data_IF_269759083910
#
_entry.id   IF_269759083910
#
_cell.length_a   1.000
_cell.length_b   1.000
_cell.length_c   1.000
_cell.angle_alpha   90.00
_cell.angle_beta   90.00
_cell.angle_gamma   90.00
#
_symmetry.space_group_name_H-M   'P 1'
#
loop_
_entity.id
_entity.type
_entity.pdbx_description
1 polymer ?
#
# COMPACT_ATOMS: atom_id res chain seq x y z
N UNK A 1 -8.09 6.52 -16.48
CA UNK A 1 -9.09 7.24 -16.31
C UNK A 1 -8.45 8.81 -15.84
N UNK A 2 -9.24 9.25 -15.65
CA UNK A 2 -8.52 10.69 -15.36
C UNK A 2 -8.00 10.98 -14.13
N UNK A 3 -9.07 9.81 -13.33
CA UNK A 3 -9.08 10.35 -11.79
C UNK A 3 -8.39 9.87 -11.34
N UNK A 4 -7.91 8.44 -11.79
CA UNK A 4 -6.62 8.10 -11.51
C UNK A 4 -5.15 8.48 -11.76
N UNK A 5 -5.44 9.22 -12.77
CA UNK A 5 -4.23 9.63 -13.25
C UNK A 5 -3.92 10.95 -12.02
N UNK A 6 -4.93 11.56 -12.03
CA UNK A 6 -4.36 12.52 -11.15
C UNK A 6 -4.11 12.49 -9.89
N UNK A 7 -4.76 11.72 -9.17
CA UNK A 7 -4.04 10.97 -7.78
C UNK A 7 -2.88 10.78 -8.03
N UNK A 8 -2.61 9.77 -8.68
CA UNK A 8 -1.11 8.91 -8.97
C UNK A 8 -0.16 10.43 -9.20
N UNK A 9 -0.40 11.06 -10.05
CA UNK A 9 0.09 12.18 -10.35
C UNK A 9 0.86 13.36 -8.43
N UNK A 10 -0.34 13.31 -7.70
CA UNK A 10 -0.23 14.14 -6.57
C UNK A 10 0.81 13.60 -5.44
N UNK A 11 0.58 11.93 -5.57
CA UNK A 11 1.40 11.37 -5.19
C UNK A 11 2.87 10.98 -5.08
N UNK A 12 3.11 11.07 -6.67
CA UNK A 12 4.38 10.94 -7.43
C UNK A 12 5.01 12.77 -6.90
N UNK A 13 4.54 13.65 -7.14
CA UNK A 13 4.89 14.83 -7.04
C UNK A 13 5.04 15.01 -5.47
N UNK A 14 4.25 14.91 -4.89
CA UNK A 14 4.84 14.66 -3.10
C UNK A 14 6.15 14.13 -2.57
N UNK A 15 6.42 12.98 -3.64
CA UNK A 15 7.40 12.64 -3.48
C UNK A 15 7.66 11.36 -2.24
N UNK A 16 5.64 10.78 -2.11
CA UNK A 16 5.52 9.60 -1.60
C UNK A 16 5.41 8.11 -1.94
N UNK A 17 5.87 8.35 -3.53
CA UNK A 17 6.42 6.87 -3.89
C UNK A 17 7.57 6.58 -4.25
N UNK A 18 8.29 8.07 -4.74
CA UNK A 18 9.30 7.25 -4.17
C UNK A 18 10.38 7.16 -2.72
N UNK A 19 9.88 8.10 -1.96
CA UNK A 19 9.91 7.31 -1.14
C UNK A 19 9.54 6.21 -0.29
N UNK A 20 8.77 5.80 -0.83
CA UNK A 20 8.25 4.48 -0.62
C UNK A 20 8.69 3.37 -1.43
N UNK A 21 9.58 3.46 -2.41
CA UNK A 21 10.49 2.53 -3.03
C UNK A 21 12.15 2.99 -2.82
N UNK A 22 12.12 3.56 -1.80
CA UNK A 22 13.17 3.78 -1.46
C UNK A 22 13.29 2.94 0.08
N UNK A 23 12.24 2.41 0.48
CA UNK A 23 12.43 1.66 1.73
C UNK A 23 13.33 1.02 1.55
N UNK A 24 14.56 0.54 2.10
CA UNK A 24 15.49 -1.00 1.98
C UNK A 24 14.80 -1.99 2.46
N UNK A 25 14.30 -2.05 3.77
CA UNK A 25 13.82 -3.05 4.16
C UNK A 25 12.32 -3.89 4.11
N UNK A 26 11.72 -2.88 3.04
CA UNK A 26 10.01 -3.04 2.36
C UNK A 26 10.36 -3.97 1.49
N UNK A 27 9.66 -4.81 1.20
CA UNK A 27 10.02 -5.48 0.26
C UNK A 27 8.99 -4.96 -0.95
N UNK A 28 7.78 -5.47 -0.24
CA UNK A 28 6.31 -5.13 -1.20
C UNK A 28 5.74 -3.68 -0.59
N UNK A 29 5.43 -2.87 -1.45
CA UNK A 29 4.00 -1.79 -0.94
C UNK A 29 3.11 -1.64 -1.63
N UNK A 30 1.91 -1.41 -1.33
CA UNK A 30 0.84 -1.48 -2.03
C UNK A 30 -0.59 -0.42 -1.42
N UNK A 31 -0.62 0.28 -2.70
CA UNK A 31 -1.56 1.18 -2.25
C UNK A 31 -3.49 0.64 -2.08
N UNK A 32 -4.11 0.68 -1.20
CA UNK A 32 -5.10 -0.65 -1.67
C UNK A 32 -6.81 0.46 -1.31
N UNK A 33 -7.88 0.17 -0.69
CA UNK A 33 -8.60 0.27 -0.07
C UNK A 33 -9.84 1.17 -0.93
N UNK A 34 -10.91 1.45 -0.68
CA UNK A 34 -12.29 2.29 -1.64
C UNK A 34 -11.44 3.29 -2.23
N UNK A 35 -10.61 3.84 -1.94
CA UNK A 35 -9.98 5.45 -2.85
C UNK A 35 -9.81 4.46 -4.06
N UNK A 36 -9.24 3.10 -4.11
CA UNK A 36 -8.58 2.70 -5.58
C UNK A 36 -9.55 1.40 -5.79
N UNK A 37 -10.51 1.32 -5.66
CA UNK A 37 -11.24 0.37 -6.14
C UNK A 37 -12.72 1.19 -6.62
N UNK A 38 -12.78 2.37 -6.20
CA UNK A 38 -14.19 3.23 -6.50
C UNK A 38 -13.54 4.08 -6.87
N UNK A 39 -12.91 5.62 -5.96
CA UNK A 39 -12.97 6.72 -6.46
C UNK A 39 -11.73 7.20 -6.14
N UNK A 40 -10.81 7.26 -7.10
CA UNK A 40 -9.06 7.74 -7.07
C UNK A 40 -9.12 8.98 -6.37
N UNK A 41 -10.72 10.20 -6.71
CA UNK A 41 -10.79 11.15 -6.29
C UNK A 41 -11.04 11.38 -4.61
N UNK A 42 -11.59 10.40 -3.82
CA UNK A 42 -12.08 10.50 -2.73
C UNK A 42 -11.15 11.32 -1.68
N UNK A 43 -11.71 11.90 -0.80
CA UNK A 43 -10.69 12.40 -0.09
C UNK A 43 -10.32 11.37 1.27
N UNK A 44 -11.01 10.09 1.02
CA UNK A 44 -10.76 9.40 2.20
C UNK A 44 -9.10 9.39 2.61
N UNK A 45 -9.51 8.09 3.48
CA UNK A 45 -8.09 7.51 4.06
C UNK A 45 -7.54 7.14 3.17
N UNK A 46 -5.74 7.52 3.37
CA UNK A 46 -4.69 6.21 2.38
C UNK A 46 -4.80 5.28 3.31
N UNK A 47 -5.56 4.40 2.31
CA UNK A 47 -4.79 2.49 3.01
C UNK A 47 -3.34 2.25 2.51
N UNK A 48 -2.58 1.74 3.06
CA UNK A 48 -1.19 1.73 2.59
C UNK A 48 -0.60 0.30 3.15
N UNK A 49 -0.40 -0.76 2.64
CA UNK A 49 0.29 -1.70 2.88
C UNK A 49 1.86 -1.77 2.68
N UNK A 50 2.41 -2.41 3.85
CA UNK A 50 3.88 -2.42 3.58
C UNK A 50 4.57 -4.09 4.00
N UNK A 51 5.16 -5.01 3.11
CA UNK A 51 5.29 -5.96 3.81
C UNK A 51 6.90 -6.22 3.97
N UNK A 52 7.37 -5.84 5.17
CA UNK A 52 8.62 -6.35 5.44
C UNK A 52 8.62 -5.36 6.56
N UNK A 53 9.77 -4.54 6.62
CA UNK A 53 10.00 -2.94 7.38
C UNK A 53 9.66 -1.59 7.19
N UNK A 54 9.16 -1.27 8.25
CA UNK A 54 8.46 0.05 7.89
C UNK A 54 8.93 0.90 8.60
N UNK A 55 9.89 0.92 9.02
CA UNK A 55 10.56 1.81 10.40
C UNK A 55 11.03 3.05 9.89
N UNK A 56 11.40 3.11 8.40
CA UNK A 56 12.22 4.58 7.60
C UNK A 56 11.18 5.12 7.05
N UNK A 57 9.94 4.80 7.27
CA UNK A 57 8.39 5.26 6.29
C UNK A 57 8.36 6.50 7.45
N UNK A 58 8.58 7.73 6.62
CA UNK A 58 7.82 9.35 7.32
C UNK A 58 6.38 9.53 7.20
N UNK A 59 5.54 8.48 7.73
CA UNK A 59 4.51 8.95 7.51
C UNK A 59 3.55 10.29 7.57
N UNK A 60 4.14 10.88 8.78
CA UNK A 60 3.62 11.89 9.49
C UNK A 60 4.08 12.89 8.07
N UNK A 61 5.04 13.34 7.93
CA UNK A 61 5.44 13.92 6.60
C UNK A 61 4.66 14.01 5.59
N UNK A 62 4.26 12.91 4.98
CA UNK A 62 3.32 12.97 3.64
C UNK A 62 2.30 12.83 4.10
N UNK A 63 1.25 12.77 5.42
CA UNK A 63 0.17 13.01 5.57
C UNK A 63 -0.31 14.55 5.65
N UNK A 64 1.03 15.25 6.14
CA UNK A 64 0.87 16.66 5.93
C UNK A 64 1.13 17.22 4.53
N UNK A 65 2.00 16.91 3.77
CA UNK A 65 1.82 17.26 2.40
C UNK A 65 0.77 16.81 1.66
N UNK A 66 0.53 15.54 1.97
CA UNK A 66 -0.75 15.37 1.16
C UNK A 66 -2.49 15.80 1.64
N UNK A 67 -2.54 16.22 2.93
CA UNK A 67 -3.71 16.31 3.82
C UNK A 67 -4.38 15.63 3.80
N UNK A 68 -3.70 14.49 4.41
CA UNK A 68 -4.85 13.14 4.16
C UNK A 68 -4.59 12.20 5.06
N UNK A 69 -4.92 11.71 5.69
CA UNK A 69 -4.51 10.74 6.79
C UNK A 69 -4.01 8.97 6.08
N UNK A 70 -2.95 8.75 6.34
CA UNK A 70 -2.54 7.18 5.88
C UNK A 70 -3.03 6.23 7.04
N UNK A 71 -3.60 5.47 6.79
CA UNK A 71 -3.90 4.11 7.05
C UNK A 71 -2.48 3.02 6.96
N UNK A 72 -1.67 2.81 7.74
CA UNK A 72 -0.78 2.06 7.75
C UNK A 72 -0.95 0.69 8.27
N UNK A 73 -0.86 -0.14 7.13
CA UNK A 73 -1.35 -1.62 7.39
C UNK A 73 0.33 -2.35 7.17
N UNK A 74 0.93 -3.39 8.21
CA UNK A 74 2.37 -3.39 8.21
C UNK A 74 1.96 -5.26 8.37
N UNK A 75 3.07 -6.12 7.37
CA UNK A 75 3.12 -7.34 8.31
C UNK A 75 4.68 -7.63 7.79
N UNK A 76 5.62 -7.71 8.77
CA UNK A 76 6.80 -8.06 8.79
C UNK A 76 7.39 -9.41 8.31
N UNK A 77 6.35 -10.13 7.97
CA UNK A 77 6.82 -11.66 7.58
C UNK A 77 5.32 -12.26 7.53
N UNK A 78 5.86 -13.32 6.78
CA UNK A 78 4.51 -14.43 6.28
C UNK A 78 3.33 -14.50 7.24
N UNK A 79 4.47 -14.89 8.50
CA UNK A 79 3.14 -15.11 9.72
C UNK A 79 2.48 -14.26 9.86
N UNK A 80 2.95 -12.83 10.41
CA UNK A 80 2.17 -11.86 10.35
C UNK A 80 1.43 -11.42 9.33
N UNK A 81 1.40 -11.69 7.96
CA UNK A 81 0.70 -11.47 6.65
C UNK A 81 -0.59 -12.47 7.06
N UNK A 82 -0.42 -13.90 7.44
CA UNK A 82 -1.44 -14.80 7.63
C UNK A 82 -2.57 -14.28 9.04
N UNK A 83 -1.94 -13.39 9.96
CA UNK A 83 -2.29 -13.06 10.77
C UNK A 83 -3.11 -11.77 10.60
N UNK A 84 -3.25 -11.11 9.26
CA UNK A 84 -4.64 -10.08 9.07
C UNK A 84 -5.69 -10.74 8.84
N UNK A 85 -5.67 -11.54 7.94
CA UNK A 85 -6.76 -12.46 7.73
C UNK A 85 -6.93 -12.64 6.11
N UNK A 86 -7.78 -13.34 5.85
CA UNK A 86 -7.93 -13.46 4.26
C UNK A 86 -8.75 -12.40 3.24
N UNK A 87 -9.49 -12.13 4.05
CA UNK A 87 -10.65 -10.78 3.70
C UNK A 87 -9.61 -9.76 3.04
N UNK A 88 -8.79 -9.26 4.30
CA UNK A 88 -7.83 -7.89 3.95
C UNK A 88 -6.96 -8.53 3.06
N UNK A 89 -6.55 -9.56 3.33
CA UNK A 89 -5.25 -9.72 2.44
C UNK A 89 -5.47 -9.41 0.99
N UNK A 90 -7.03 -10.34 0.64
CA UNK A 90 -7.70 -9.91 -1.06
C UNK A 90 -8.19 -8.80 -1.21
N UNK A 91 -8.21 -7.89 -0.05
CA UNK A 91 -8.32 -6.40 -0.39
C UNK A 91 -6.60 -6.00 -1.16
N UNK A 92 -5.80 -5.99 -0.51
CA UNK A 92 -4.28 -5.80 -0.40
C UNK A 92 -4.14 -6.07 -1.68
N UNK A 93 -4.23 -7.17 -1.72
CA UNK A 93 -3.70 -7.62 -3.53
C UNK A 93 -4.23 -7.45 -4.61
N UNK A 94 -5.72 -6.52 -4.45
CA UNK A 94 -5.76 -5.88 -5.64
C UNK A 94 -5.61 -4.69 -5.65
N UNK A 95 -5.03 -3.82 -4.66
CA UNK A 95 -4.29 -2.69 -4.60
C UNK A 95 -3.49 -2.47 -6.01
N UNK A 96 -2.63 -1.09 -5.96
CA UNK A 96 -1.78 -0.55 -6.85
C UNK A 96 -0.54 -0.85 -5.74
N UNK A 97 0.31 -1.68 -6.77
CA UNK A 97 1.48 -1.95 -6.35
C UNK A 97 3.06 -1.03 -6.28
N UNK A 98 3.41 -0.42 -4.95
CA UNK A 98 4.33 0.78 -5.63
C UNK A 98 5.45 0.24 -5.62
N UNK A 99 5.72 -0.74 -5.07
CA UNK A 99 7.15 -1.40 -4.83
C UNK A 99 7.10 -3.04 -4.45
N UNK A 100 7.41 -3.81 -5.42
CA UNK A 100 7.57 -5.25 -5.56
C UNK A 100 6.50 -5.86 -6.05
N UNK A 101 6.34 -6.66 -6.41
CA UNK A 101 5.39 -7.93 -6.98
C UNK A 101 4.56 -8.68 -5.79
N UNK A 102 3.91 -9.27 -6.74
CA UNK A 102 2.70 -10.28 -5.97
C UNK A 102 3.61 -11.49 -5.68
N UNK A 103 4.42 -11.91 -5.96
CA UNK A 103 5.56 -13.12 -6.49
C UNK A 103 6.17 -12.56 -4.66
N UNK A 104 6.41 -11.69 -4.28
CA UNK A 104 7.02 -11.57 -3.18
C UNK A 104 5.77 -11.67 -1.82
N UNK A 105 5.10 -12.32 -2.22
CA UNK A 105 3.36 -13.03 -1.10
C UNK A 105 3.21 -13.80 -1.21
N UNK A 106 3.59 -14.91 -2.37
CA UNK A 106 3.08 -15.98 -3.23
C UNK A 106 3.09 -17.25 -2.37
N UNK A 107 3.54 -17.51 -1.64
CA UNK A 107 3.12 -18.62 -0.77
C UNK A 107 1.83 -18.47 -0.55
N UNK A 108 1.56 -17.49 0.63
CA UNK A 108 -0.02 -16.88 1.15
C UNK A 108 -1.34 -16.97 -0.15
N UNK A 109 -0.22 -16.07 -1.43
CA UNK A 109 -1.71 -16.24 -2.27
C UNK A 109 -2.13 -17.66 -2.80
N UNK A 110 -1.12 -18.46 -2.88
CA UNK A 110 -1.59 -20.00 -2.91
C UNK A 110 -2.78 -20.78 -2.37
N UNK A 111 -2.48 -20.46 -1.03
CA UNK A 111 -3.34 -20.87 0.28
C UNK A 111 -4.54 -19.62 -0.11
N UNK A 112 -4.51 -19.06 -0.60
CA UNK A 112 -5.69 -18.30 -0.50
C UNK A 112 -6.80 -18.47 -1.79
N UNK A 113 -6.21 -19.11 -2.72
CA UNK A 113 -6.44 -19.61 -4.14
C UNK A 113 -7.17 -21.31 -3.82
N UNK A 114 -7.08 -22.14 -2.92
CA UNK A 114 -7.01 -23.17 -2.82
C UNK A 114 -8.66 -23.48 -1.60
#
# INVERSE_FOLDING_TARGET
>A
NKKKLYALTQFYESGLFNHLQSLKNAKTVILFGSMVRSDWYSESDIDLFIYGDDDDFEIGKYELKLKREIQLFNAKNKKKLRKMGMGLVQNIIQGYFIKGTIDNLGVELKCLNS
#
